data_IF_474680177094
#
_entry.id   IF_474680177094
#
_cell.length_a   1.000
_cell.length_b   1.000
_cell.length_c   1.000
_cell.angle_alpha   90.00
_cell.angle_beta   90.00
_cell.angle_gamma   90.00
#
_symmetry.space_group_name_H-M   'P 1'
#
loop_
_entity.id
_entity.type
_entity.pdbx_description
1 polymer ?
#
# COMPACT_ATOMS: atom_id res chain seq x y z
N UNK A 1 27.74 6.71 -7.22
CA UNK A 1 27.93 5.56 -6.14
C UNK A 1 26.68 4.86 -5.61
N UNK A 2 26.61 5.33 -4.58
CA UNK A 2 25.43 5.18 -3.59
C UNK A 2 24.09 4.71 -4.61
N UNK A 3 23.52 5.35 -5.69
CA UNK A 3 22.21 5.01 -6.25
C UNK A 3 22.73 3.86 -7.14
N UNK A 4 23.98 3.05 -7.83
CA UNK A 4 24.60 1.85 -8.59
C UNK A 4 24.07 1.22 -7.97
N UNK A 5 24.52 1.21 -6.22
CA UNK A 5 24.74 0.46 -5.24
C UNK A 5 23.18 -0.03 -4.79
N UNK A 6 22.35 0.67 -5.20
CA UNK A 6 20.96 0.58 -4.52
C UNK A 6 19.98 -0.19 -5.59
N UNK A 7 20.39 0.57 -6.87
CA UNK A 7 19.87 -0.34 -8.12
C UNK A 7 20.50 -1.78 -8.48
N UNK A 8 21.19 -1.93 -7.79
CA UNK A 8 21.67 -3.27 -7.75
C UNK A 8 21.09 -4.15 -6.94
N UNK A 9 20.57 -4.02 -5.18
CA UNK A 9 19.87 -4.19 -4.76
C UNK A 9 18.30 -4.28 -5.41
N UNK A 10 17.52 -3.60 -5.63
CA UNK A 10 16.49 -3.37 -6.90
C UNK A 10 16.43 -4.69 -7.78
N UNK A 11 17.45 -4.83 -8.16
CA UNK A 11 17.06 -5.78 -9.66
C UNK A 11 17.24 -7.15 -8.96
N UNK A 12 18.20 -7.54 -7.64
CA UNK A 12 18.40 -8.28 -7.24
C UNK A 12 17.14 -9.18 -6.47
N UNK A 13 16.03 -8.14 -6.15
CA UNK A 13 14.79 -7.84 -5.55
C UNK A 13 13.79 -8.75 -7.16
N UNK A 14 13.76 -7.93 -8.13
CA UNK A 14 13.26 -8.23 -9.09
C UNK A 14 13.71 -9.19 -9.50
N UNK A 15 14.75 -10.15 -9.32
CA UNK A 15 15.22 -11.30 -9.77
C UNK A 15 14.56 -12.61 -9.01
N UNK A 16 14.28 -12.34 -7.89
CA UNK A 16 13.63 -13.06 -6.51
C UNK A 16 12.10 -13.26 -6.91
N UNK A 17 11.65 -11.62 -7.35
CA UNK A 17 10.64 -11.24 -7.30
C UNK A 17 10.11 -10.89 -8.45
N UNK A 18 9.30 -11.81 -9.41
CA UNK A 18 9.11 -11.19 -10.85
C UNK A 18 8.03 -10.32 -10.56
N UNK A 19 7.16 -9.54 -9.85
CA UNK A 19 6.10 -8.88 -8.98
C UNK A 19 6.89 -7.05 -8.97
N UNK A 20 8.60 -7.04 -8.59
CA UNK A 20 8.87 -5.98 -8.30
C UNK A 20 9.40 -5.09 -9.95
N UNK A 21 9.08 -6.09 -10.46
CA UNK A 21 10.14 -5.88 -12.17
C UNK A 21 9.58 -4.22 -12.41
N UNK A 22 10.65 -3.42 -12.65
CA UNK A 22 9.72 -2.05 -13.20
C UNK A 22 8.60 -1.45 -11.86
N UNK A 23 8.37 -2.39 -10.97
CA UNK A 23 7.32 -1.61 -9.79
C UNK A 23 7.96 -0.32 -9.07
N UNK A 24 8.95 -0.65 -8.50
CA UNK A 24 9.35 0.32 -7.72
C UNK A 24 9.79 1.45 -8.62
N UNK A 25 10.30 1.64 -9.75
CA UNK A 25 10.12 2.61 -10.37
C UNK A 25 8.54 3.37 -10.72
N UNK A 26 7.85 2.63 -10.77
CA UNK A 26 6.59 3.48 -11.24
C UNK A 26 6.14 3.80 -9.75
N UNK A 27 6.24 3.25 -8.90
CA UNK A 27 5.65 3.26 -7.51
C UNK A 27 6.18 4.88 -6.75
N UNK A 28 8.18 4.87 -7.29
CA UNK A 28 8.97 6.36 -7.47
C UNK A 28 8.03 7.31 -7.96
N UNK A 29 7.71 6.99 -9.41
CA UNK A 29 6.97 8.04 -10.63
C UNK A 29 5.78 8.33 -9.65
N UNK A 30 4.95 7.57 -9.72
CA UNK A 30 3.69 7.93 -9.00
C UNK A 30 3.66 8.68 -7.62
N UNK A 31 4.85 8.44 -6.78
CA UNK A 31 4.89 9.04 -5.31
C UNK A 31 5.84 10.47 -5.27
N UNK A 32 6.58 11.20 -6.50
CA UNK A 32 7.27 11.80 -6.72
C UNK A 32 6.01 13.00 -7.58
N UNK A 33 4.74 12.11 -8.31
CA UNK A 33 3.85 13.26 -9.09
C UNK A 33 3.10 14.01 -7.89
N UNK A 34 2.32 12.70 -6.86
CA UNK A 34 1.74 13.30 -6.20
C UNK A 34 2.26 13.88 -4.96
N UNK A 35 3.36 14.07 -4.95
CA UNK A 35 4.72 15.29 -3.46
C UNK A 35 4.62 16.10 -4.54
N UNK A 36 4.97 16.44 -5.29
CA UNK A 36 4.74 17.85 -6.37
C UNK A 36 3.87 18.37 -6.16
N UNK A 37 2.52 17.72 -6.78
CA UNK A 37 1.54 18.80 -6.41
C UNK A 37 0.96 18.78 -5.31
N UNK A 38 1.17 18.34 -4.05
CA UNK A 38 1.19 18.58 -2.89
C UNK A 38 2.15 19.74 -2.20
N UNK A 39 2.87 20.30 -3.15
CA UNK A 39 4.07 21.06 -2.83
C UNK A 39 4.93 20.70 -2.62
N UNK A 40 5.23 19.74 -2.66
CA UNK A 40 7.05 18.88 -2.18
C UNK A 40 7.73 19.89 -2.99
N UNK A 41 8.89 19.92 -2.07
CA UNK A 41 10.53 20.00 -3.42
C UNK A 41 11.57 19.52 -2.92
N UNK A 42 12.46 19.42 -3.68
CA UNK A 42 14.23 19.23 -3.82
C UNK A 42 14.22 17.91 -2.88
N UNK A 43 14.94 18.00 -1.74
CA UNK A 43 14.81 16.97 -0.92
C UNK A 43 14.12 16.23 -0.55
N UNK A 44 12.23 17.11 -0.10
CA UNK A 44 11.40 15.83 0.38
C UNK A 44 10.50 15.15 -1.10
N UNK A 45 11.32 15.40 -2.34
CA UNK A 45 10.96 14.47 -3.49
C UNK A 45 11.76 13.56 -3.75
N UNK A 46 12.97 13.74 -3.40
CA UNK A 46 14.08 12.67 -3.47
C UNK A 46 13.72 11.35 -2.08
N UNK A 47 13.66 12.39 -0.48
CA UNK A 47 13.50 11.05 0.21
C UNK A 47 12.11 10.37 -0.56
N UNK A 48 10.81 10.71 -1.06
CA UNK A 48 9.71 10.11 -1.60
C UNK A 48 10.24 9.02 -2.79
N UNK A 49 10.74 9.67 -3.33
CA UNK A 49 11.50 8.30 -4.66
C UNK A 49 12.69 7.91 -4.24
N UNK A 50 13.62 8.10 -2.83
CA UNK A 50 14.25 6.76 -2.42
C UNK A 50 13.53 5.85 -2.06
N UNK A 51 12.53 6.47 -1.07
CA UNK A 51 11.74 5.32 -0.11
C UNK A 51 10.98 4.21 -0.81
N UNK A 52 10.38 4.93 -2.45
CA UNK A 52 9.30 3.92 -3.19
C UNK A 52 10.15 3.18 -3.87
N UNK A 53 11.64 3.64 -3.93
CA UNK A 53 13.03 1.98 -4.50
C UNK A 53 12.98 1.37 -3.65
N UNK A 54 13.12 1.46 -2.71
CA UNK A 54 13.43 0.37 -1.18
C UNK A 54 12.74 0.03 -0.07
N UNK A 55 10.99 0.41 -0.49
CA UNK A 55 9.94 0.05 0.48
C UNK A 55 9.70 -1.52 0.49
N UNK A 56 9.82 -2.12 -0.33
CA UNK A 56 9.93 -4.05 -0.96
C UNK A 56 10.93 -4.54 -0.56
N UNK A 57 12.38 -3.59 -0.28
CA UNK A 57 14.15 -4.34 -0.14
C UNK A 57 13.67 -5.41 0.93
N UNK A 58 13.07 -5.50 1.91
CA UNK A 58 12.30 -6.83 3.23
C UNK A 58 12.39 -8.02 2.49
N UNK A 59 11.62 -8.05 0.87
CA UNK A 59 11.33 -9.22 0.67
C UNK A 59 12.37 -9.96 0.60
N UNK A 60 13.70 -9.54 -0.02
CA UNK A 60 15.16 -10.12 -0.08
C UNK A 60 15.12 -11.61 1.15
N UNK A 61 14.43 -11.01 2.44
CA UNK A 61 14.39 -12.44 3.83
C UNK A 61 13.39 -13.02 3.43
N UNK A 62 12.14 -12.55 2.70
CA UNK A 62 11.39 -13.74 2.80
C UNK A 62 11.07 -14.95 2.00
N UNK A 63 10.98 -16.25 2.24
CA UNK A 63 11.41 -17.57 1.96
C UNK A 63 10.41 -17.34 0.16
N UNK A 64 11.20 -17.71 -0.85
CA UNK A 64 11.13 -17.65 -2.14
C UNK A 64 9.52 -18.22 -2.41
N UNK A 65 9.17 -19.09 -1.48
CA UNK A 65 8.50 -19.94 -1.89
C UNK A 65 6.86 -19.68 -1.66
N UNK A 66 6.93 -18.67 -0.47
CA UNK A 66 5.93 -17.58 0.01
C UNK A 66 5.88 -16.72 -0.91
N UNK A 67 6.68 -16.02 -1.52
CA UNK A 67 6.50 -14.78 -2.34
C UNK A 67 5.71 -15.19 -3.40
N UNK A 68 6.19 -16.87 -3.89
CA UNK A 68 4.94 -17.12 -4.95
C UNK A 68 3.91 -18.00 -5.13
N UNK A 69 3.50 -18.38 -3.76
CA UNK A 69 2.59 -19.14 -3.71
C UNK A 69 1.47 -18.40 -4.43
N UNK A 70 0.63 -19.15 -5.04
CA UNK A 70 -0.21 -18.56 -5.95
C UNK A 70 -1.61 -18.79 -5.57
N UNK A 71 -1.71 -19.58 -4.14
CA UNK A 71 -2.71 -20.06 -3.21
C UNK A 71 -2.59 -19.07 -2.18
N UNK A 72 -3.85 -18.87 -1.44
CA UNK A 72 -4.03 -17.72 -0.21
C UNK A 72 -3.17 -18.21 0.86
N UNK A 73 -2.37 -17.34 1.50
CA UNK A 73 -1.24 -17.74 2.72
C UNK A 73 -2.34 -17.59 4.45
N UNK A 74 -1.66 -18.96 4.62
CA UNK A 74 -2.31 -18.83 6.32
C UNK A 74 -1.65 -17.97 6.82
N UNK A 75 -2.51 -18.03 7.98
CA UNK A 75 -2.15 -16.47 8.94
C UNK A 75 -0.48 -16.46 9.26
N UNK A 76 -0.28 -17.99 9.59
CA UNK A 76 1.44 -17.78 9.95
C UNK A 76 2.12 -17.36 8.38
N UNK A 77 1.72 -17.82 7.16
CA UNK A 77 2.85 -17.31 6.25
C UNK A 77 2.02 -15.76 6.18
N UNK A 78 1.34 -15.51 5.93
CA UNK A 78 0.50 -14.02 6.19
C UNK A 78 1.72 -13.04 6.95
N UNK A 79 1.84 -13.39 8.29
CA UNK A 79 2.52 -12.93 9.50
C UNK A 79 4.19 -13.03 9.06
N UNK A 80 4.50 -13.54 8.45
CA UNK A 80 5.87 -13.91 7.60
C UNK A 80 6.09 -13.01 6.56
N UNK A 81 4.92 -12.98 5.71
CA UNK A 81 4.83 -11.84 4.28
C UNK A 81 5.09 -10.25 5.27
N UNK A 82 4.53 -10.19 6.23
CA UNK A 82 4.33 -8.67 6.58
C UNK A 82 5.61 -8.27 7.42
N UNK A 83 6.44 -9.25 7.97
CA UNK A 83 7.56 -9.30 8.20
C UNK A 83 8.52 -8.78 7.36
N UNK A 84 8.37 -8.63 6.18
CA UNK A 84 9.15 -7.58 4.77
C UNK A 84 9.40 -6.32 5.01
N UNK A 85 8.18 -5.77 6.24
CA UNK A 85 8.99 -4.40 6.75
C UNK A 85 9.51 -4.50 7.47
N UNK A 86 9.79 -5.44 8.43
CA UNK A 86 10.83 -5.10 9.36
C UNK A 86 12.28 -5.03 9.17
N UNK A 87 12.07 -6.61 8.03
CA UNK A 87 13.29 -6.45 7.48
C UNK A 87 14.05 -5.41 6.71
N UNK A 88 13.70 -4.32 5.73
CA UNK A 88 13.59 -3.07 5.13
C UNK A 88 14.39 -2.67 6.35
N UNK A 89 14.09 -2.40 8.12
CA UNK A 89 15.23 -2.06 8.37
C UNK A 89 16.58 -2.25 9.27
N UNK A 90 16.14 -4.03 9.31
CA UNK A 90 17.11 -4.72 9.52
C UNK A 90 18.30 -4.66 8.01
N UNK A 91 17.82 -4.32 7.46
CA UNK A 91 18.51 -4.68 6.05
C UNK A 91 19.30 -3.27 5.40
N UNK A 92 18.91 -1.93 5.58
CA UNK A 92 19.37 -0.75 5.62
C UNK A 92 19.93 -0.35 6.55
N UNK A 93 20.38 -0.67 8.17
CA UNK A 93 20.82 -0.03 9.44
C UNK A 93 21.74 0.67 9.50
N UNK A 94 22.55 -0.29 8.53
CA UNK A 94 24.39 0.32 7.97
C UNK A 94 24.49 1.53 7.00
N UNK A 95 23.37 1.72 6.55
CA UNK A 95 23.27 2.60 5.44
C UNK A 95 22.52 4.27 5.73
N UNK A 96 23.21 4.87 6.59
CA UNK A 96 22.94 6.04 7.22
C UNK A 96 22.07 7.41 5.90
N UNK A 97 22.48 7.28 4.82
CA UNK A 97 21.87 8.23 3.73
C UNK A 97 20.26 7.97 4.05
N UNK A 98 19.84 6.56 3.87
CA UNK A 98 18.77 5.96 3.73
C UNK A 98 17.87 6.30 4.86
N UNK A 99 18.10 6.48 5.92
CA UNK A 99 17.63 6.09 7.03
C UNK A 99 16.12 6.84 7.18
N UNK A 100 16.24 8.31 6.67
CA UNK A 100 15.04 9.11 6.97
C UNK A 100 14.12 8.51 5.67
N UNK A 101 14.33 7.26 5.04
CA UNK A 101 13.96 6.86 3.75
C UNK A 101 13.30 5.56 3.98
N UNK A 102 13.82 4.90 4.86
CA UNK A 102 13.79 3.75 5.90
C UNK A 102 12.31 3.94 6.64
N UNK A 103 11.86 5.12 7.82
CA UNK A 103 10.93 5.08 7.96
C UNK A 103 9.71 5.35 7.01
N UNK A 104 9.85 6.06 6.06
CA UNK A 104 8.70 6.14 5.37
C UNK A 104 8.38 4.45 4.33
N UNK A 105 9.77 3.83 3.94
CA UNK A 105 9.47 2.94 3.60
C UNK A 105 9.04 1.83 4.51
N UNK A 106 8.82 2.04 5.88
CA UNK A 106 8.31 0.92 6.98
C UNK A 106 6.99 1.07 7.29
N UNK A 107 6.15 2.42 6.87
CA UNK A 107 5.03 2.75 7.44
C UNK A 107 4.05 2.60 5.98
N UNK A 108 4.32 2.52 4.65
CA UNK A 108 3.37 2.25 3.44
C UNK A 108 2.73 1.10 4.06
N UNK A 109 2.16 0.22 4.67
CA UNK A 109 1.53 -0.42 5.21
C UNK A 109 0.53 0.45 5.99
N UNK A 110 0.89 1.11 6.47
CA UNK A 110 0.23 1.70 7.74
C UNK A 110 -1.18 2.49 7.59
N UNK A 111 -2.53 2.11 7.51
CA UNK A 111 -3.38 2.75 7.44
C UNK A 111 -3.69 4.59 8.10
N UNK A 112 -4.22 5.04 7.13
CA UNK A 112 -4.85 6.59 7.63
C UNK A 112 -5.58 6.46 8.85
N UNK A 113 -6.23 5.67 8.98
CA UNK A 113 -7.13 5.10 10.78
C UNK A 113 -6.77 5.00 11.76
N UNK A 114 -5.40 4.86 11.33
CA UNK A 114 -4.00 4.14 12.77
C UNK A 114 -4.09 2.47 12.45
N UNK A 115 -5.38 1.96 11.70
CA UNK A 115 -4.73 -0.10 11.42
C UNK A 115 -3.89 -0.41 10.70
N UNK A 116 -3.83 -1.08 10.02
CA UNK A 116 -2.62 -1.76 9.08
C UNK A 116 -1.67 -1.93 9.42
N UNK A 117 -0.38 -1.88 9.16
CA UNK A 117 0.91 -2.85 10.41
C UNK A 117 2.33 -1.77 9.71
N UNK A 118 3.05 -1.37 10.56
CA UNK A 118 3.69 -0.87 10.22
C UNK A 118 5.10 -0.75 10.91
N UNK A 119 6.85 -0.61 10.57
CA UNK A 119 8.02 -0.82 10.90
C UNK A 119 8.33 -0.28 12.75
N UNK A 120 8.93 -1.15 12.86
CA UNK A 120 8.82 -0.79 14.82
C UNK A 120 8.83 0.05 15.59
N UNK A 121 9.29 1.34 14.32
CA UNK A 121 9.71 2.88 15.16
C UNK A 121 8.31 3.64 15.17
N UNK A 122 6.75 3.30 14.92
CA UNK A 122 5.29 3.47 14.90
C UNK A 122 4.67 2.95 15.72
N UNK A 123 4.01 3.05 16.47
CA UNK A 123 2.92 2.71 17.59
C UNK A 123 1.61 2.47 16.81
N UNK A 124 0.76 1.40 17.41
CA UNK A 124 -0.49 1.29 16.83
C UNK A 124 -1.79 2.51 17.09
N UNK A 125 -2.38 3.28 15.74
CA UNK A 125 -2.78 4.09 16.05
C UNK A 125 -2.57 5.32 15.73
N UNK A 126 -1.40 5.71 15.85
CA UNK A 126 -0.98 6.69 15.24
C UNK A 126 -0.75 7.15 13.54
N UNK A 127 -1.32 8.18 13.23
CA UNK A 127 -1.30 8.59 11.70
C UNK A 127 -0.11 8.59 11.02
N UNK A 128 -0.31 7.53 9.75
CA UNK A 128 0.98 7.41 9.39
C UNK A 128 1.87 8.87 8.72
N UNK A 129 3.10 9.05 8.33
CA UNK A 129 3.93 10.35 7.63
C UNK A 129 3.11 10.62 7.05
N UNK A 130 2.91 11.69 6.54
CA UNK A 130 2.67 12.04 4.79
C UNK A 130 2.91 11.30 3.61
N UNK A 131 4.66 11.34 4.09
CA UNK A 131 5.58 10.36 2.90
C UNK A 131 4.63 9.69 2.61
N UNK A 132 4.92 8.02 4.31
CA UNK A 132 4.06 7.24 3.90
C UNK A 132 2.62 7.07 3.48
N UNK A 133 1.83 7.95 3.73
CA UNK A 133 0.36 7.75 2.82
C UNK A 133 0.55 7.76 1.28
N UNK A 134 1.71 9.32 0.98
CA UNK A 134 1.80 9.20 -0.55
C UNK A 134 2.33 7.90 -1.21
N UNK A 135 3.19 7.37 -0.52
CA UNK A 135 3.72 5.91 -0.95
C UNK A 135 2.63 4.91 -0.71
N UNK A 136 2.03 4.26 0.29
CA UNK A 136 0.82 3.71 0.29
C UNK A 136 -0.11 3.75 -1.53
N UNK A 137 -0.50 5.05 -1.43
CA UNK A 137 -1.50 5.69 -2.12
C UNK A 137 -0.82 4.88 -4.08
N UNK A 138 0.13 5.53 -4.02
CA UNK A 138 1.36 5.42 -5.02
C UNK A 138 1.63 3.32 -5.48
N UNK A 139 2.27 2.76 -4.48
CA UNK A 139 1.92 1.47 -4.35
C UNK A 139 0.56 1.09 -4.60
N UNK A 140 -0.26 1.39 -4.27
CA UNK A 140 -1.59 0.54 -4.42
C UNK A 140 -2.33 0.61 -6.08
N UNK A 141 -2.29 1.78 -6.16
CA UNK A 141 -2.29 2.17 -7.68
C UNK A 141 -1.64 1.69 -8.90
N UNK A 142 -0.46 1.51 -8.35
CA UNK A 142 0.75 0.50 -9.54
C UNK A 142 0.02 -0.75 -9.45
N UNK A 143 0.14 -1.25 -8.38
CA UNK A 143 -0.55 -2.76 -7.76
C UNK A 143 -1.66 -3.07 -8.50
N UNK A 144 -2.65 -2.40 -8.59
CA UNK A 144 -4.21 -2.15 -9.09
C UNK A 144 -4.07 -2.29 -10.72
N UNK A 145 -3.04 -1.44 -11.65
CA UNK A 145 -2.61 -0.97 -12.60
C UNK A 145 -1.42 -1.35 -13.49
N UNK A 146 -0.85 -1.75 -13.18
CA UNK A 146 0.26 -2.81 -13.48
C UNK A 146 -0.28 -3.98 -13.89
N UNK A 147 -0.20 -4.70 -15.08
CA UNK A 147 -0.26 -6.84 -16.04
C UNK A 147 1.06 -6.88 -15.06
N UNK A 148 0.37 -8.66 -14.29
CA UNK A 148 0.99 -9.28 -13.72
C UNK A 148 1.54 -10.57 -13.97
N UNK A 149 2.62 -11.38 -13.43
CA UNK A 149 2.54 -12.62 -14.33
C UNK A 149 1.28 -13.50 -14.41
N UNK A 150 0.56 -13.10 -13.42
CA UNK A 150 -0.94 -14.08 -13.31
C UNK A 150 -1.96 -13.19 -13.37
N UNK A 151 -2.23 -11.54 -13.17
CA UNK A 151 -3.49 -10.77 -13.27
C UNK A 151 -3.06 -9.82 -14.04
N UNK A 152 -4.80 -9.49 -15.40
CA UNK A 152 -4.40 -8.18 -15.89
C UNK A 152 -4.73 -7.12 -15.17
N UNK A 153 -4.07 -6.22 -15.34
CA UNK A 153 -4.28 -4.74 -15.06
C UNK A 153 -5.87 -4.06 -15.08
N UNK A 154 -6.27 -3.77 -14.14
CA UNK A 154 -7.45 -3.02 -13.76
C UNK A 154 -7.70 -1.75 -14.13
N UNK A 155 -8.51 -1.18 -14.73
CA UNK A 155 -8.75 0.04 -15.17
C UNK A 155 -8.27 1.01 -14.55
N UNK A 156 -7.67 2.38 -14.90
CA UNK A 156 -7.68 3.41 -13.79
C UNK A 156 -8.84 3.81 -13.30
N UNK A 157 -10.00 4.12 -13.94
CA UNK A 157 -10.81 4.33 -13.55
C UNK A 157 -11.39 3.59 -12.47
N UNK A 158 -11.08 2.19 -12.50
CA UNK A 158 -11.33 1.36 -11.31
C UNK A 158 -10.80 1.12 -10.46
N UNK A 159 -9.49 1.27 -10.22
CA UNK A 159 -8.06 2.34 -9.09
C UNK A 159 -8.92 3.44 -8.65
N UNK A 160 -9.10 4.05 -9.25
CA UNK A 160 -9.29 5.75 -8.68
C UNK A 160 -10.82 5.34 -7.79
N UNK A 161 -12.10 4.69 -8.34
CA UNK A 161 -13.09 4.04 -7.17
C UNK A 161 -12.50 3.27 -6.04
N UNK A 162 -11.83 2.16 -6.31
CA UNK A 162 -11.63 1.66 -5.51
C UNK A 162 -10.60 2.78 -4.45
N UNK A 163 -9.78 3.53 -4.07
CA UNK A 163 -8.78 4.12 -4.08
C UNK A 163 -9.76 5.34 -2.94
N UNK A 164 -10.34 5.70 -3.62
CA UNK A 164 -11.76 6.62 -2.92
C UNK A 164 -12.59 5.67 -1.83
N UNK A 165 -13.40 4.48 -1.99
CA UNK A 165 -13.69 3.87 -1.01
C UNK A 165 -13.21 3.79 0.00
N UNK A 166 -12.25 3.47 -0.28
CA UNK A 166 -10.79 3.32 1.04
C UNK A 166 -10.57 4.62 1.36
N UNK A 167 -10.76 5.66 1.24
CA UNK A 167 -10.05 7.20 1.27
C UNK A 167 -10.95 7.57 2.98
N UNK A 168 -9.82 8.01 3.76
CA UNK A 168 -10.28 7.98 5.32
C UNK A 168 -10.39 6.57 5.82
N UNK A 169 -9.88 5.33 5.66
CA UNK A 169 -9.23 4.35 6.36
C UNK A 169 -7.89 4.33 6.04
N UNK A 170 -8.14 3.57 5.01
CA UNK A 170 -7.00 2.63 4.61
C UNK A 170 -5.90 4.09 3.84
N UNK A 171 -6.46 5.34 3.21
CA UNK A 171 -5.76 5.71 2.87
C UNK A 171 -5.91 7.21 3.44
N UNK A 172 -5.17 8.58 3.20
CA UNK A 172 -4.92 9.38 3.29
C UNK A 172 -5.91 9.99 2.22
N UNK A 173 -7.28 10.78 2.25
CA UNK A 173 -8.27 11.14 1.69
C UNK A 173 -7.74 12.69 0.76
N UNK A 174 -6.59 13.63 1.28
CA UNK A 174 -6.17 14.40 0.32
C UNK A 174 -5.23 13.80 -0.78
N UNK A 175 -4.44 12.66 -0.32
CA UNK A 175 -3.13 11.59 -0.83
C UNK A 175 -4.12 11.74 -2.12
N UNK A 176 -5.38 10.78 -1.72
CA UNK A 176 -6.32 9.54 -3.20
C UNK A 176 -6.57 11.18 -4.43
N UNK A 177 -7.18 11.85 -3.61
CA UNK A 177 -7.99 13.14 -4.19
C UNK A 177 -6.39 13.90 -5.53
N UNK A 178 -5.55 14.12 -4.62
CA UNK A 178 -4.30 14.69 -5.97
C UNK A 178 -3.86 13.73 -6.66
N UNK A 179 -3.40 12.01 -6.52
CA UNK A 179 -3.35 11.27 -7.73
C UNK A 179 -3.72 11.20 -8.48
N UNK A 180 -5.36 11.47 -8.12
CA UNK A 180 -5.98 11.12 -9.52
C UNK A 180 -6.61 12.80 -9.96
N UNK A 181 -6.86 14.07 -9.30
CA UNK A 181 -6.68 15.18 -10.28
C UNK A 181 -5.65 15.31 -10.97
N UNK A 182 -4.67 14.60 -10.54
CA UNK A 182 -3.17 15.29 -11.00
C UNK A 182 -3.40 14.36 -12.68
N UNK A 183 -3.39 12.71 -12.91
CA UNK A 183 -3.55 12.29 -13.49
C UNK A 183 -4.88 12.89 -14.57
N UNK A 184 -5.85 12.73 -13.73
CA UNK A 184 -6.76 13.36 -15.18
C UNK A 184 -6.31 14.13 -15.70
N UNK A 185 -6.19 15.69 -14.93
CA UNK A 185 -5.42 16.64 -15.28
C UNK A 185 -4.34 16.82 -16.10
N UNK A 186 -3.47 15.93 -16.56
CA UNK A 186 -2.27 15.60 -17.19
C UNK A 186 -3.13 14.34 -18.37
N UNK A 187 -3.88 13.81 -18.44
CA UNK A 187 -4.59 13.48 -19.60
C UNK A 187 -4.36 11.91 -19.61
N UNK A 188 -3.45 11.57 -18.53
CA UNK A 188 -2.69 10.02 -18.97
C UNK A 188 -3.86 8.99 -18.34
N UNK A 189 -3.54 7.63 -19.17
CA UNK A 189 -4.13 6.57 -18.71
C UNK A 189 -3.18 5.39 -18.61
N UNK A 190 -3.59 4.71 -17.54
CA UNK A 190 -2.69 4.18 -16.89
C UNK A 190 -4.08 2.20 -17.13
N UNK A 191 -3.17 1.44 -17.17
CA UNK A 191 -4.20 0.17 -17.16
C UNK A 191 -4.78 -0.35 -18.20
N UNK A 192 -5.86 -1.45 -18.13
CA UNK A 192 -6.89 -1.77 -18.88
C UNK A 192 -7.38 -0.57 -19.79
N UNK A 193 -7.05 -0.42 -20.78
CA UNK A 193 -8.08 0.39 -21.89
C UNK A 193 -9.49 -0.09 -21.93
N UNK A 194 -9.52 -1.77 -22.00
CA UNK A 194 -10.59 -2.10 -22.29
C UNK A 194 -11.82 -2.54 -21.76
N UNK A 195 -11.96 -2.65 -20.15
CA UNK A 195 -12.50 -2.98 -19.18
C UNK A 195 -12.94 -1.46 -18.70
N UNK A 196 -13.84 -1.05 -19.33
CA UNK A 196 -14.99 0.23 -18.66
C UNK A 196 -16.00 -0.48 -17.43
N UNK A 197 -15.89 -1.67 -17.64
CA UNK A 197 -17.07 -2.50 -16.80
C UNK A 197 -16.72 -2.66 -15.54
N UNK A 198 -16.98 -1.95 -14.63
CA UNK A 198 -16.94 -2.36 -13.11
C UNK A 198 -17.14 -3.52 -12.80
N UNK A 199 -18.03 -4.05 -12.85
CA UNK A 199 -18.35 -5.47 -12.80
C UNK A 199 -17.56 -6.76 -12.74
N UNK A 200 -16.94 -6.04 -14.30
CA UNK A 200 -16.52 -7.32 -14.87
C UNK A 200 -14.77 -7.24 -14.34
N UNK A 201 -14.35 -5.64 -14.04
CA UNK A 201 -12.95 -5.57 -13.24
C UNK A 201 -13.34 -6.11 -11.53
N UNK A 202 -14.23 -5.93 -10.94
CA UNK A 202 -14.57 -6.80 -9.79
C UNK A 202 -14.62 -7.96 -9.80
N UNK A 203 -15.04 -8.75 -10.85
CA UNK A 203 -15.00 -9.90 -10.61
C UNK A 203 -13.57 -10.63 -10.97
N UNK A 204 -12.86 -9.98 -11.93
CA UNK A 204 -11.62 -10.25 -12.27
C UNK A 204 -10.55 -9.89 -11.04
N UNK A 205 -10.47 -8.95 -10.37
CA UNK A 205 -9.92 -8.55 -9.39
C UNK A 205 -10.38 -9.48 -8.01
N UNK A 206 -12.13 -9.98 -7.91
CA UNK A 206 -11.85 -10.92 -6.86
C UNK A 206 -11.89 -12.31 -6.95
N UNK A 207 -11.23 -12.68 -8.29
CA UNK A 207 -10.89 -14.22 -8.67
C UNK A 207 -9.22 -14.00 -8.61
N UNK A 208 -8.79 -12.77 -8.40
CA UNK A 208 -7.06 -12.77 -8.23
C UNK A 208 -6.94 -12.14 -6.78
N UNK A 209 -7.96 -11.73 -5.99
CA UNK A 209 -7.32 -10.88 -4.83
C UNK A 209 -6.83 -11.84 -3.62
N UNK A 210 -6.58 -13.09 -3.70
CA UNK A 210 -6.09 -14.08 -2.65
C UNK A 210 -4.74 -14.15 -2.60
N UNK A 211 -3.93 -13.14 -3.03
CA UNK A 211 -2.38 -12.99 -3.68
C UNK A 211 -1.83 -12.32 -3.02
N UNK A 212 -2.46 -10.88 -2.08
CA UNK A 212 -1.92 -10.02 -1.51
C UNK A 212 -2.71 -9.94 -0.04
N UNK A 213 -2.62 -10.22 1.06
CA UNK A 213 -3.60 -9.59 2.16
C UNK A 213 -3.51 -8.31 2.24
N UNK A 214 -3.93 -7.22 1.59
CA UNK A 214 -4.01 -5.92 1.66
C UNK A 214 -4.96 -5.35 1.95
N UNK A 215 -6.09 -6.55 1.38
CA UNK A 215 -7.27 -6.01 2.01
C UNK A 215 -8.10 -7.01 2.84
N UNK A 216 -8.25 -6.77 3.95
CA UNK A 216 -9.06 -7.30 5.25
C UNK A 216 -10.45 -6.61 5.31
N UNK A 217 -11.36 -7.05 4.46
CA UNK A 217 -12.97 -7.24 4.78
C UNK A 217 -12.55 -7.37 6.38
N UNK A 218 -12.62 -6.54 7.52
CA UNK A 218 -13.18 -6.66 8.19
C UNK A 218 -14.87 -5.99 8.26
N UNK A 219 -15.51 -7.05 8.51
CA UNK A 219 -16.79 -6.85 8.62
C UNK A 219 -17.39 -6.37 10.04
N UNK A 220 -17.71 -4.97 10.22
CA UNK A 220 -18.11 -4.56 11.79
C UNK A 220 -19.40 -5.34 11.97
N UNK A 221 -19.40 -6.07 13.16
CA UNK A 221 -20.32 -6.42 13.42
C UNK A 221 -21.09 -5.01 14.11
N UNK A 222 -22.09 -4.94 13.60
CA UNK A 222 -23.14 -3.74 14.23
C UNK A 222 -23.44 -4.85 15.72
N UNK A 223 -23.05 -4.52 16.66
CA UNK A 223 -23.31 -4.45 17.54
C UNK A 223 -24.85 -3.96 18.40
N UNK A 224 -26.17 -3.79 17.88
CA UNK A 224 -27.56 -2.66 18.20
C UNK A 224 -27.23 -2.40 20.09
N UNK A 225 -26.38 -1.74 20.62
CA UNK A 225 -26.54 -0.84 21.46
C UNK A 225 -27.94 -0.29 21.20
N UNK A 226 -29.51 -0.63 21.62
CA UNK A 226 -30.72 -0.05 21.79
C UNK A 226 -30.65 0.11 23.46
N UNK A 227 -30.15 1.49 23.80
CA UNK A 227 -30.82 1.77 25.49
C UNK A 227 -32.45 1.70 25.35
N UNK A 228 -32.99 1.20 25.99
CA UNK A 228 -34.29 1.76 26.89
C UNK A 228 -33.99 1.42 28.34
N UNK A 229 -33.77 2.94 29.03
CA UNK A 229 -34.71 3.18 30.44
C UNK A 229 -36.16 3.22 30.10
N UNK A 230 -36.88 2.73 31.41
CA UNK A 230 -37.79 3.13 31.62
C UNK A 230 -37.95 2.60 33.01
N UNK A 231 -38.24 3.74 34.50
CA UNK A 231 -38.14 3.33 35.99
C UNK A 231 -39.57 3.40 35.93
N UNK A 232 -39.25 2.75 37.38
CA UNK A 232 -40.90 2.62 38.46
C UNK A 232 -42.12 2.09 38.36
N UNK A 233 -42.62 1.41 38.73
CA UNK A 233 -42.28 1.17 40.65
C UNK A 233 -42.97 -0.06 40.92
N UNK A 234 -43.55 -0.13 42.23
CA UNK A 234 -43.78 -1.56 42.92
C UNK A 234 -44.77 -2.00 43.04
N UNK A 235 -45.30 -3.56 43.41
CA UNK A 235 -46.31 -4.15 44.51
C UNK A 235 -45.88 -5.17 44.57
N UNK A 236 -46.65 -5.56 46.32
CA UNK A 236 -46.44 -6.60 47.36
C UNK A 236 -46.40 -8.36 46.65
N UNK A 237 -46.11 -8.74 48.24
CA UNK A 237 -46.00 -10.37 48.05
C UNK A 237 -44.99 -11.12 48.74
#
# INVERSE_FOLDING_TARGET
AQESTLRGFIKALEAKDLYTRGHTERVAYFSELIGEAMGFNGTQLERLRWAALIHDVGKLAVPRDLIRKKARLTEEEYAQMQAHVHHVEDLLAEVDFLQPMVDIATNHHAHYDGSGYHGPSHNDGDEPPLEASILAVADSFDAMTSTRSYRVALSQEYAFAELRRHAGTQFHPDVVETLVSTLTRRGERYGSLDLTDEQEARRRAEAHMFDHGDFGEHDHHDDDVSSVRTSTEPDDG
#
